data_IF_094351452586
#
_entry.id   IF_094351452586
#
_cell.length_a   1.000
_cell.length_b   1.000
_cell.length_c   1.000
_cell.angle_alpha   90.00
_cell.angle_beta   90.00
_cell.angle_gamma   90.00
#
_symmetry.space_group_name_H-M   'P 1'
#
loop_
_entity.id
_entity.type
_entity.pdbx_description
1 polymer ?
#
# COMPACT_ATOMS: atom_id res chain seq x y z
N UNK A 1 -19.49 19.64 -4.90
CA UNK A 1 -19.12 19.73 -3.61
C UNK A 1 -17.85 18.76 -2.67
N UNK A 2 -17.01 19.17 -2.31
CA UNK A 2 -15.83 18.48 -1.81
C UNK A 2 -15.76 17.64 -1.12
N UNK A 3 -16.12 16.09 -0.36
CA UNK A 3 -16.38 15.43 0.62
C UNK A 3 -14.70 15.61 1.54
N UNK A 4 -14.80 16.39 2.79
CA UNK A 4 -13.96 16.93 3.81
C UNK A 4 -12.68 15.68 3.45
N UNK A 5 -11.31 14.94 3.28
CA UNK A 5 -10.89 14.20 3.54
C UNK A 5 -10.68 14.39 5.25
N UNK A 6 -10.90 13.39 5.79
CA UNK A 6 -10.15 13.09 7.05
C UNK A 6 -9.27 13.09 6.96
N UNK A 7 -8.19 13.54 7.76
CA UNK A 7 -6.75 13.04 7.75
C UNK A 7 -6.29 11.82 7.85
N UNK A 8 -6.14 10.81 6.99
CA UNK A 8 -5.98 9.67 7.06
C UNK A 8 -5.39 9.41 5.22
N UNK A 9 -4.95 8.39 5.20
CA UNK A 9 -4.10 8.26 3.92
C UNK A 9 -5.18 8.41 2.60
N UNK A 10 -4.91 8.20 1.50
CA UNK A 10 -5.84 8.35 0.17
C UNK A 10 -5.55 6.96 -0.10
N UNK A 11 -7.07 6.31 -0.15
CA UNK A 11 -7.21 5.27 -0.99
C UNK A 11 -7.35 4.85 -2.13
N UNK A 12 -6.63 4.31 -2.82
CA UNK A 12 -6.48 3.82 -4.54
C UNK A 12 -6.92 2.22 -4.48
N UNK A 13 -6.95 2.46 -6.18
CA UNK A 13 -6.86 0.98 -6.83
C UNK A 13 -5.73 0.33 -6.83
N UNK A 14 -5.71 -0.73 -6.88
CA UNK A 14 -4.12 -1.40 -6.95
C UNK A 14 -3.74 -1.54 -5.35
N UNK A 15 -4.48 -1.41 -4.17
CA UNK A 15 -3.58 -1.33 -2.61
C UNK A 15 -4.18 -2.88 -2.43
N UNK A 16 -3.05 -3.16 -1.40
CA UNK A 16 -3.31 -4.31 -0.79
C UNK A 16 -3.55 -4.12 0.95
N UNK A 17 -4.14 -4.45 1.19
CA UNK A 17 -4.79 -3.99 2.60
C UNK A 17 -4.87 -5.98 3.67
N UNK A 18 -4.27 -5.89 4.69
CA UNK A 18 -4.29 -6.60 5.56
C UNK A 18 -5.38 -6.22 6.66
N UNK A 19 -6.51 -7.34 7.01
CA UNK A 19 -7.45 -6.79 7.65
C UNK A 19 -6.95 -7.06 9.18
N UNK A 20 -7.13 -5.99 10.29
CA UNK A 20 -6.54 -6.05 11.76
C UNK A 20 -7.74 -6.30 12.43
N UNK A 21 -9.27 -6.43 12.16
CA UNK A 21 -10.68 -7.04 13.19
C UNK A 21 -9.53 -7.69 13.71
N UNK A 22 -10.10 -7.98 15.49
CA UNK A 22 -9.50 -9.07 15.99
C UNK A 22 -9.98 -11.07 15.54
N UNK A 23 -10.80 -10.71 15.32
CA UNK A 23 -11.20 -12.14 14.45
C UNK A 23 -10.77 -12.14 13.10
N UNK A 24 -10.15 -11.32 12.04
CA UNK A 24 -9.12 -11.18 11.44
C UNK A 24 -7.82 -12.12 11.02
N UNK A 25 -6.88 -11.09 12.65
CA UNK A 25 -5.73 -11.07 12.71
C UNK A 25 -5.06 -13.09 12.28
N UNK A 26 -5.57 -13.74 12.70
CA UNK A 26 -5.08 -14.67 12.62
C UNK A 26 -5.48 -15.72 10.88
N UNK A 27 -6.65 -15.37 10.50
CA UNK A 27 -6.90 -15.62 9.41
C UNK A 27 -6.18 -14.91 8.41
N UNK A 28 -5.39 -14.00 8.36
CA UNK A 28 -4.11 -12.82 7.82
C UNK A 28 -5.02 -12.52 6.42
N UNK A 29 -6.21 -12.35 6.65
CA UNK A 29 -7.44 -11.46 5.40
C UNK A 29 -6.59 -10.46 4.81
N UNK A 30 -5.96 -10.43 3.26
CA UNK A 30 -6.01 -9.36 2.78
C UNK A 30 -6.71 -9.09 1.64
N UNK A 31 -7.28 -7.65 1.46
CA UNK A 31 -8.15 -7.32 0.91
C UNK A 31 -7.23 -6.47 -0.57
N UNK A 32 -7.30 -6.59 -1.91
CA UNK A 32 -7.03 -5.51 -2.59
C UNK A 32 -7.75 -4.37 -3.47
N UNK A 33 -7.89 -3.57 -3.37
CA UNK A 33 -9.01 -2.91 -4.09
C UNK A 33 -8.22 -3.16 -5.25
N UNK A 34 -10.18 -3.27 -6.47
CA UNK A 34 -10.03 -3.35 -7.66
C UNK A 34 -10.35 -2.24 -7.98
N UNK A 35 -11.96 -1.18 -7.46
CA UNK A 35 -12.28 -0.14 -7.56
C UNK A 35 -13.09 0.65 -6.77
N UNK A 36 -12.95 1.93 -6.61
CA UNK A 36 -13.32 2.99 -5.85
C UNK A 36 -15.08 3.26 -6.25
N UNK A 37 -16.25 3.29 -5.69
CA UNK A 37 -17.32 3.48 -5.91
C UNK A 37 -17.65 5.13 -5.76
N UNK A 38 -18.75 5.88 -6.82
CA UNK A 38 -18.71 7.17 -6.03
C UNK A 38 -19.31 7.40 -4.67
N UNK A 39 -19.92 6.63 -3.91
CA UNK A 39 -20.21 6.88 -2.53
C UNK A 39 -19.39 6.24 -1.80
N UNK A 40 -18.05 6.70 -2.17
CA UNK A 40 -16.44 6.14 -1.29
C UNK A 40 -16.48 4.60 -0.58
N UNK A 41 -17.26 3.68 -1.17
CA UNK A 41 -16.54 2.50 -0.65
C UNK A 41 -15.76 1.75 -2.09
N UNK A 42 -14.80 0.95 -1.48
CA UNK A 42 -14.03 0.47 -1.81
C UNK A 42 -14.31 -1.12 -2.43
N UNK A 43 -14.33 -1.42 -4.09
CA UNK A 43 -14.69 -2.92 -3.84
C UNK A 43 -13.07 -3.29 -3.87
N UNK A 44 -13.27 -4.70 -3.26
CA UNK A 44 -12.27 -5.42 -2.67
C UNK A 44 -12.22 -6.62 -3.11
N UNK A 45 -11.09 -7.36 -4.06
CA UNK A 45 -11.24 -8.81 -4.23
C UNK A 45 -10.24 -9.44 -2.65
N UNK A 46 -10.28 -10.69 -2.22
CA UNK A 46 -10.20 -11.49 -1.09
C UNK A 46 -9.15 -12.10 -1.68
N UNK A 47 -7.55 -11.65 -1.56
CA UNK A 47 -6.27 -12.44 -2.35
C UNK A 47 -6.20 -13.11 -0.99
N UNK A 48 -6.20 -13.57 -0.37
CA UNK A 48 -5.46 -14.09 0.86
C UNK A 48 -6.51 -14.58 2.14
N UNK A 49 -6.98 -15.40 2.57
CA UNK A 49 -7.35 -15.61 3.97
C UNK A 49 -7.36 -17.20 4.17
N UNK A 50 -7.24 -17.30 5.44
CA UNK A 50 -6.75 -19.04 6.29
C UNK A 50 -8.30 -19.24 6.41
N UNK A 51 -9.27 -18.51 6.76
CA UNK A 51 -10.39 -18.65 7.23
C UNK A 51 -10.80 -20.23 6.23
N UNK A 52 -11.11 -21.55 6.28
CA UNK A 52 -11.38 -22.82 5.88
C UNK A 52 -11.14 -23.60 4.61
N UNK A 53 -9.67 -23.22 4.72
CA UNK A 53 -8.34 -23.40 3.99
C UNK A 53 -8.34 -22.72 2.52
N UNK A 54 -9.04 -21.32 2.75
CA UNK A 54 -8.80 -20.51 1.62
C UNK A 54 -9.89 -20.16 0.89
N UNK A 55 -11.29 -20.56 1.29
CA UNK A 55 -12.44 -20.97 0.81
C UNK A 55 -12.65 -19.41 0.49
N UNK A 56 -12.43 -18.41 1.33
CA UNK A 56 -12.59 -17.16 0.95
C UNK A 56 -11.93 -16.10 -0.19
N UNK A 57 -11.00 -16.71 -0.68
CA UNK A 57 -9.86 -16.17 -1.95
C UNK A 57 -10.69 -15.93 -3.06
N UNK A 58 -10.44 -15.15 -3.88
CA UNK A 58 -11.34 -14.37 -4.94
C UNK A 58 -12.52 -13.92 -4.51
N UNK A 59 -13.12 -13.82 -3.72
CA UNK A 59 -14.54 -13.27 -3.22
C UNK A 59 -14.42 -11.45 -3.51
N UNK A 60 -15.63 -10.85 -3.88
CA UNK A 60 -15.71 -9.65 -3.70
C UNK A 60 -16.71 -9.12 -2.59
N UNK A 61 -15.82 -7.83 -1.99
CA UNK A 61 -16.79 -7.55 -0.41
C UNK A 61 -16.46 -6.05 -1.20
N UNK A 62 -17.29 -5.42 0.05
CA UNK A 62 -16.93 -3.61 -0.34
C UNK A 62 -17.07 -3.12 0.99
N UNK A 63 -15.85 -2.28 1.21
CA UNK A 63 -15.18 -1.89 2.69
C UNK A 63 -15.42 -0.18 2.20
N UNK A 64 -15.62 0.80 3.28
CA UNK A 64 -15.97 2.26 2.93
C UNK A 64 -14.55 2.42 3.19
N UNK A 65 -14.47 3.42 2.34
CA UNK A 65 -12.39 3.50 2.20
C UNK A 65 -12.34 4.32 3.23
N UNK A 66 -12.95 5.19 4.19
CA UNK A 66 -12.02 5.86 5.80
C UNK A 66 -12.08 4.50 6.77
N UNK A 67 -12.89 3.08 6.44
CA UNK A 67 -12.45 1.82 7.28
C UNK A 67 -10.81 2.04 6.43
N UNK A 68 -11.19 1.69 5.26
CA UNK A 68 -9.68 1.18 4.99
C UNK A 68 -8.22 2.15 5.35
N UNK A 69 -8.25 3.40 5.27
CA UNK A 69 -7.81 4.43 5.60
C UNK A 69 -7.38 4.52 7.25
N UNK A 70 -7.81 3.53 8.06
CA UNK A 70 -7.91 3.60 9.39
C UNK A 70 -6.89 2.54 9.60
N UNK A 71 -5.44 2.97 10.08
CA UNK A 71 -4.35 1.86 10.53
C UNK A 71 -4.93 1.31 11.80
N UNK A 72 -5.89 1.13 12.50
CA UNK A 72 -6.40 0.27 13.14
C UNK A 72 -7.48 -0.75 12.89
N UNK A 73 -7.50 -0.73 11.73
CA UNK A 73 -8.76 -1.79 11.21
C UNK A 73 -7.82 -2.71 10.07
N UNK A 74 -6.86 -1.74 9.44
CA UNK A 74 -6.19 -2.06 7.86
C UNK A 74 -5.24 -1.65 8.32
N UNK A 75 -3.94 -2.64 7.89
CA UNK A 75 -2.44 -2.15 7.80
C UNK A 75 -2.57 -2.18 6.08
N UNK A 76 -1.65 -1.32 5.41
CA UNK A 76 -0.98 -1.11 3.86
C UNK A 76 -0.13 -2.43 3.76
N UNK A 77 -0.63 -3.21 3.05
CA UNK A 77 1.05 -3.99 2.77
C UNK A 77 1.71 -3.63 1.40
N UNK A 78 0.54 -3.09 0.45
CA UNK A 78 1.49 -2.81 -1.10
C UNK A 78 0.47 -1.18 -1.46
N UNK A 79 1.10 -0.60 -2.12
CA UNK A 79 0.92 0.52 -2.39
C UNK A 79 0.00 0.22 -3.87
N UNK A 80 -0.54 1.41 -4.42
CA UNK A 80 -1.21 1.21 -5.82
C UNK A 80 -0.24 1.76 -6.69
N UNK A 81 -0.60 1.72 -8.02
CA UNK A 81 0.00 2.01 -9.15
C UNK A 81 0.54 3.52 -9.32
N UNK A 82 0.05 4.19 -8.78
CA UNK A 82 0.57 5.51 -8.35
C UNK A 82 1.86 5.85 -8.32
N UNK A 83 2.56 4.90 -6.87
CA UNK A 83 3.71 4.71 -6.53
C UNK A 83 4.61 4.80 -7.61
N UNK A 84 4.58 2.98 -8.73
CA UNK A 84 5.38 2.95 -9.43
C UNK A 84 5.19 3.99 -10.59
N UNK A 85 4.36 5.17 -10.69
CA UNK A 85 3.97 6.20 -11.37
C UNK A 85 5.32 7.51 -10.83
N UNK A 86 5.65 7.35 -9.90
CA UNK A 86 6.17 8.47 -9.13
C UNK A 86 7.81 8.70 -9.76
N UNK A 87 7.97 9.78 -10.54
CA UNK A 87 9.12 9.49 -11.36
C UNK A 87 10.45 9.62 -10.02
N UNK A 88 10.40 9.67 -8.67
CA UNK A 88 11.12 9.56 -8.22
C UNK A 88 11.68 7.97 -7.82
N UNK A 89 10.71 7.01 -8.44
CA UNK A 89 10.74 5.66 -7.61
C UNK A 89 11.78 5.21 -9.09
N UNK A 90 11.71 5.51 -10.44
CA UNK A 90 12.57 5.28 -10.88
C UNK A 90 14.43 6.04 -10.96
N UNK A 91 14.37 6.90 -10.02
CA UNK A 91 15.29 7.85 -9.52
C UNK A 91 16.50 6.76 -8.77
N UNK A 92 15.59 6.57 -7.68
CA UNK A 92 16.01 5.41 -6.37
C UNK A 92 15.91 3.85 -7.38
N UNK A 93 15.28 3.28 -7.95
CA UNK A 93 15.82 1.98 -8.87
C UNK A 93 17.03 2.70 -9.43
N UNK A 94 16.97 3.71 -10.24
CA UNK A 94 18.63 3.68 -11.14
C UNK A 94 19.58 3.79 -9.70
N UNK A 95 19.61 4.48 -8.78
CA UNK A 95 20.70 4.81 -7.74
C UNK A 95 20.62 3.42 -6.91
N UNK A 96 20.09 2.53 -6.86
CA UNK A 96 20.49 1.55 -6.09
C UNK A 96 20.88 0.37 -7.16
N UNK A 97 20.77 0.26 -8.38
CA UNK A 97 20.82 -0.78 -9.42
C UNK A 97 22.48 0.35 -9.98
N UNK A 98 23.26 1.58 -9.55
CA UNK A 98 24.49 1.86 -10.03
C UNK A 98 25.31 1.62 -9.34
N UNK A 99 25.13 1.27 -7.67
CA UNK A 99 25.80 0.76 -6.35
C UNK A 99 25.79 -0.74 -6.40
N UNK A 100 25.22 -1.57 -7.05
CA UNK A 100 24.98 -3.10 -7.08
C UNK A 100 26.37 -3.84 -7.68
N UNK A 101 26.95 -4.21 -6.45
CA UNK A 101 28.53 -4.88 -6.91
C UNK A 101 28.26 -6.42 -5.87
N UNK A 102 29.22 -7.13 -6.11
CA UNK A 102 29.28 -8.55 -5.52
C UNK A 102 29.62 -8.09 -3.98
N UNK A 103 30.38 -6.94 -4.13
CA UNK A 103 30.30 -6.20 -2.61
C UNK A 103 29.57 -5.50 -1.80
N UNK A 104 28.71 -4.96 -2.54
CA UNK A 104 27.73 -4.36 -1.84
C UNK A 104 27.15 -5.01 -0.84
N UNK A 105 26.87 -3.44 0.13
CA UNK A 105 26.35 -3.94 1.28
C UNK A 105 24.82 -3.44 1.72
N UNK A 106 23.85 -3.58 2.43
CA UNK A 106 22.67 -2.97 3.10
C UNK A 106 22.69 -1.46 2.99
N UNK A 107 23.89 -1.38 4.03
CA UNK A 107 24.10 0.26 3.79
C UNK A 107 24.70 1.13 2.69
N UNK A 108 24.87 0.10 1.23
CA UNK A 108 25.42 1.19 0.23
C UNK A 108 24.26 1.70 -0.38
N UNK A 109 23.54 0.17 -0.69
CA UNK A 109 22.02 0.75 -0.91
C UNK A 109 21.13 1.72 -0.30
N UNK A 110 21.41 1.39 0.92
CA UNK A 110 20.49 2.55 2.01
C UNK A 110 21.12 4.25 1.70
N UNK A 111 22.22 3.94 1.23
CA UNK A 111 22.96 5.61 1.12
C UNK A 111 22.17 6.11 0.01
N UNK A 112 22.70 4.90 -1.26
CA UNK A 112 22.07 5.43 -2.31
C UNK A 112 20.59 6.13 -2.78
N UNK A 113 19.67 4.89 -2.20
CA UNK A 113 18.27 5.56 -1.80
C UNK A 113 18.41 6.95 -1.26
N UNK A 114 18.57 7.39 -0.15
CA UNK A 114 18.60 8.49 0.15
C UNK A 114 18.96 9.55 -0.39
N UNK A 115 20.21 9.61 -0.96
CA UNK A 115 21.03 10.08 -1.80
C UNK A 115 20.10 10.82 -3.39
N UNK A 116 19.56 9.74 -3.71
CA UNK A 116 18.43 9.89 -4.85
C UNK A 116 17.44 10.41 -4.43
N UNK A 117 16.74 10.50 -3.28
CA UNK A 117 15.42 11.16 -3.46
C UNK A 117 15.71 12.89 -2.44
N UNK A 118 17.14 12.91 -2.10
CA UNK A 118 17.27 14.29 -1.77
C UNK A 118 16.84 14.74 -0.35
N UNK A 119 17.70 15.97 0.28
CA UNK A 119 16.65 16.24 2.03
C UNK A 119 15.49 16.63 0.71
N UNK A 120 14.35 16.21 1.09
CA UNK A 120 12.54 16.29 0.59
C UNK A 120 12.66 18.11 0.31
N UNK A 121 12.01 18.42 -0.49
CA UNK A 121 11.21 20.04 -0.44
C UNK A 121 9.93 20.15 1.25
N UNK A 122 10.82 20.33 2.03
CA UNK A 122 10.07 20.36 3.36
C UNK A 122 10.71 21.11 4.78
N UNK A 123 10.89 22.58 4.45
CA UNK A 123 11.35 23.47 4.68
C UNK A 123 11.33 24.58 3.93
N UNK A 124 10.14 25.98 3.82
CA UNK A 124 10.08 26.83 3.22
C UNK A 124 9.13 27.63 2.68
#
# INVERSE_FOLDING_TARGET
MGIPQQRGRTVQEGQLYRDLAPDMIDRDRRLRVTAIEPDGRAVCVVEHDLYNSGQLVGRVTRVHTGNLANQRKFALLEDGPSTTSDPRYTLVLAAVAAVHSPTATPQDYARAALNALGPGDGAA
#
